data_IF_147448966655
#
_entry.id   IF_147448966655
#
_cell.length_a   1.000
_cell.length_b   1.000
_cell.length_c   1.000
_cell.angle_alpha   90.00
_cell.angle_beta   90.00
_cell.angle_gamma   90.00
#
_symmetry.space_group_name_H-M   'P 1'
#
loop_
_entity.id
_entity.type
_entity.pdbx_description
1 polymer ?
#
# COMPACT_ATOMS: atom_id res chain seq x y z
N UNK A 1 -15.20 18.65 -22.92
CA UNK A 1 -14.00 19.07 -21.63
C UNK A 1 -15.25 18.30 -20.61
N UNK A 2 -16.62 18.42 -20.79
CA UNK A 2 -17.06 17.78 -19.22
C UNK A 2 -17.15 15.96 -18.96
N UNK A 3 -16.70 15.05 -20.36
CA UNK A 3 -16.72 13.74 -19.98
C UNK A 3 -15.65 13.04 -18.98
N UNK A 4 -13.88 13.95 -19.51
CA UNK A 4 -13.15 13.64 -18.42
C UNK A 4 -13.48 13.68 -16.92
N UNK A 5 -13.68 14.89 -16.89
CA UNK A 5 -14.18 15.22 -15.46
C UNK A 5 -14.91 14.17 -14.28
N UNK A 6 -15.92 14.10 -15.23
CA UNK A 6 -17.22 12.86 -14.36
C UNK A 6 -16.78 11.01 -14.63
N UNK A 7 -15.70 11.19 -15.32
CA UNK A 7 -14.75 9.61 -15.43
C UNK A 7 -13.85 9.54 -14.25
N UNK A 8 -13.29 10.77 -13.92
CA UNK A 8 -11.62 10.88 -12.98
C UNK A 8 -12.71 9.79 -11.55
N UNK A 9 -13.57 10.34 -10.62
CA UNK A 9 -13.76 9.46 -9.16
C UNK A 9 -14.27 8.32 -9.57
N UNK A 10 -14.22 7.85 -10.73
CA UNK A 10 -14.69 6.09 -10.94
C UNK A 10 -12.91 5.75 -11.09
N UNK A 11 -12.11 6.13 -12.16
CA UNK A 11 -10.58 5.84 -11.92
C UNK A 11 -10.02 5.49 -10.92
N UNK A 12 -10.47 6.92 -10.31
CA UNK A 12 -9.89 7.31 -8.44
C UNK A 12 -9.77 5.81 -7.82
N UNK A 13 -11.14 6.44 -7.71
CA UNK A 13 -11.72 4.39 -7.02
C UNK A 13 -11.47 3.56 -7.22
N UNK A 14 -11.12 3.10 -8.41
CA UNK A 14 -10.78 1.68 -9.10
C UNK A 14 -9.23 1.93 -8.80
N UNK A 15 -7.85 2.14 -9.16
CA UNK A 15 -6.81 2.68 -8.86
C UNK A 15 -6.64 2.68 -7.03
N UNK A 16 -7.02 3.53 -6.63
CA UNK A 16 -6.80 3.26 -4.66
C UNK A 16 -7.43 1.46 -4.05
N UNK A 17 -8.21 1.63 -4.95
CA UNK A 17 -8.75 -0.39 -4.72
C UNK A 17 -7.76 -0.90 -4.91
N UNK A 18 -7.34 -0.73 -5.90
CA UNK A 18 -6.31 -1.66 -6.45
C UNK A 18 -5.09 -1.65 -6.16
N UNK A 19 -4.65 -0.54 -5.42
CA UNK A 19 -3.54 -0.46 -4.57
C UNK A 19 -3.63 -0.65 -3.27
N UNK A 20 -4.82 -0.90 -2.96
CA UNK A 20 -5.10 -1.00 -1.30
C UNK A 20 -5.42 -2.57 -1.34
N UNK A 21 -5.56 -3.40 -2.15
CA UNK A 21 -5.60 -4.44 -2.38
C UNK A 21 -4.41 -5.19 -2.51
N UNK A 22 -3.61 -4.46 -3.45
CA UNK A 22 -1.99 -4.70 -3.89
C UNK A 22 -0.98 -5.08 -2.03
N UNK A 23 -1.42 -3.85 -1.70
CA UNK A 23 -0.73 -3.58 -0.43
C UNK A 23 -1.29 -4.64 0.97
N UNK A 24 -2.53 -4.76 0.88
CA UNK A 24 -3.03 -6.20 1.82
C UNK A 24 -2.19 -7.64 1.28
N UNK A 25 -2.86 -7.89 0.06
CA UNK A 25 -1.64 -8.69 -0.24
C UNK A 25 -0.53 -9.53 0.52
N UNK A 26 0.16 -8.29 0.12
CA UNK A 26 1.93 -8.23 0.16
C UNK A 26 1.60 -8.08 2.04
N UNK A 27 1.25 -7.32 2.65
CA UNK A 27 1.10 -7.42 3.59
C UNK A 27 0.80 -8.73 4.95
N UNK A 28 -0.16 -9.39 4.25
CA UNK A 28 -0.76 -10.65 4.48
C UNK A 28 0.51 -11.77 4.25
N UNK A 29 0.92 -12.17 3.14
CA UNK A 29 1.94 -12.91 2.50
C UNK A 29 2.74 -12.85 3.36
N UNK A 30 3.80 -11.33 3.20
CA UNK A 30 4.83 -11.25 4.78
C UNK A 30 4.68 -11.84 5.70
N UNK A 31 3.56 -11.51 6.31
CA UNK A 31 2.92 -12.11 7.81
C UNK A 31 3.19 -13.56 7.75
N UNK A 32 2.48 -14.24 7.13
CA UNK A 32 2.48 -15.54 7.00
C UNK A 32 3.71 -16.09 6.58
N UNK A 33 4.95 -15.66 5.59
CA UNK A 33 6.51 -15.91 5.29
C UNK A 33 6.67 -16.38 6.61
N UNK A 34 7.29 -14.45 7.55
CA UNK A 34 7.85 -14.41 8.65
C UNK A 34 7.16 -15.57 9.96
N UNK A 35 5.53 -15.56 10.21
CA UNK A 35 5.45 -16.47 10.81
C UNK A 35 5.65 -18.12 10.45
N UNK A 36 5.63 -18.62 9.65
CA UNK A 36 6.11 -19.87 9.11
C UNK A 36 7.40 -20.18 9.44
N UNK A 37 8.19 -18.86 9.48
CA UNK A 37 9.82 -18.93 9.50
C UNK A 37 10.25 -18.44 11.18
N UNK A 38 9.63 -18.60 12.29
CA UNK A 38 9.75 -18.34 13.18
C UNK A 38 10.48 -16.66 13.49
N UNK A 39 9.21 -15.82 12.80
CA UNK A 39 9.55 -14.36 12.42
C UNK A 39 10.78 -13.88 12.64
N UNK A 40 12.07 -15.09 11.23
CA UNK A 40 13.14 -14.57 11.27
C UNK A 40 13.24 -13.51 9.96
N UNK A 41 13.55 -12.55 10.30
CA UNK A 41 14.35 -10.97 9.96
C UNK A 41 14.97 -11.11 8.94
N UNK A 42 16.18 -11.87 9.25
CA UNK A 42 17.18 -11.89 8.32
C UNK A 42 16.70 -12.11 6.51
N UNK A 43 15.90 -12.89 6.31
CA UNK A 43 15.90 -12.99 4.61
C UNK A 43 14.38 -11.81 4.93
N UNK A 44 14.70 -10.94 3.30
CA UNK A 44 13.55 -9.84 2.95
C UNK A 44 12.80 -10.70 2.18
N UNK A 45 11.59 -10.11 2.13
CA UNK A 45 10.43 -11.18 1.45
C UNK A 45 9.62 -9.87 1.36
N UNK A 46 9.01 -9.79 0.07
CA UNK A 46 7.87 -8.91 -0.97
C UNK A 46 8.64 -7.69 -1.60
N UNK A 47 7.98 -6.92 -1.83
CA UNK A 47 8.73 -5.48 -2.86
C UNK A 47 9.41 -4.28 -1.85
N UNK A 48 10.19 -3.86 -2.28
CA UNK A 48 11.00 -3.03 -1.83
C UNK A 48 9.94 -2.13 -1.42
N UNK A 49 10.47 -1.08 0.17
CA UNK A 49 9.59 -0.27 0.36
C UNK A 49 11.04 0.04 1.17
N UNK A 50 10.82 1.75 0.98
CA UNK A 50 11.45 2.75 1.34
C UNK A 50 11.02 4.18 2.00
N UNK A 51 11.17 4.63 3.32
CA UNK A 51 11.54 6.16 3.78
C UNK A 51 11.53 6.99 2.49
N UNK A 52 10.25 8.04 2.19
CA UNK A 52 10.50 9.41 1.59
C UNK A 52 10.69 8.94 -0.27
N UNK A 53 11.90 10.28 -0.58
CA UNK A 53 11.57 10.60 -1.53
C UNK A 53 12.76 9.11 -2.65
N UNK A 54 11.87 8.54 -3.45
CA UNK A 54 12.58 7.42 -4.28
C UNK A 54 14.10 7.74 -4.87
N UNK A 55 15.56 7.40 -4.77
CA UNK A 55 16.56 7.54 -5.51
C UNK A 55 17.62 7.59 -4.79
N UNK A 56 17.83 7.12 -3.22
CA UNK A 56 18.58 7.18 -2.47
C UNK A 56 18.48 5.31 -1.91
N UNK A 57 19.25 4.42 -2.41
CA UNK A 57 19.26 2.65 -1.40
C UNK A 57 19.31 3.07 -0.42
N UNK A 58 19.89 3.80 0.64
CA UNK A 58 20.34 4.29 1.63
C UNK A 58 19.10 4.17 2.65
N UNK A 59 17.74 4.35 2.54
CA UNK A 59 16.54 4.16 2.88
C UNK A 59 15.55 3.07 2.92
N UNK A 60 16.23 1.91 1.88
CA UNK A 60 15.63 0.68 2.36
C UNK A 60 14.65 0.56 3.52
N UNK A 61 13.82 -0.10 3.89
CA UNK A 61 12.92 -0.56 5.07
C UNK A 61 13.30 -2.43 5.33
N UNK A 62 14.20 -1.93 6.82
CA UNK A 62 14.74 -3.59 7.09
C UNK A 62 13.08 -4.82 6.79
N UNK A 63 13.50 -5.66 6.54
CA UNK A 63 12.33 -6.96 6.64
C UNK A 63 11.21 -6.18 7.60
N UNK A 64 12.02 -6.43 9.21
CA UNK A 64 11.31 -5.84 10.22
C UNK A 64 10.23 -4.80 10.12
N UNK A 65 11.07 -3.50 9.95
CA UNK A 65 10.56 -2.50 9.64
C UNK A 65 9.32 -2.64 8.89
N UNK A 66 9.96 -3.16 7.29
CA UNK A 66 8.29 -2.91 6.22
C UNK A 66 7.27 -3.76 7.06
N UNK A 67 7.11 -4.69 7.92
CA UNK A 67 6.03 -5.88 8.52
C UNK A 67 5.60 -5.00 9.42
N UNK A 68 6.01 -4.66 10.86
CA UNK A 68 5.58 -3.64 12.00
C UNK A 68 5.52 -2.58 11.67
N UNK A 69 6.07 -1.31 10.62
CA UNK A 69 5.68 -0.23 10.16
C UNK A 69 5.11 -0.26 8.72
N UNK A 70 5.83 -0.59 7.91
CA UNK A 70 5.73 -0.26 6.53
C UNK A 70 4.53 -0.22 5.71
N UNK A 71 3.87 -1.42 6.06
CA UNK A 71 2.45 -2.37 5.41
C UNK A 71 1.43 -1.51 6.23
N UNK A 72 1.57 -1.43 7.51
CA UNK A 72 0.72 -0.78 8.29
C UNK A 72 0.42 0.62 8.17
N UNK A 73 0.98 1.43 7.97
CA UNK A 73 1.23 2.77 7.63
C UNK A 73 0.67 2.93 6.13
N UNK A 74 1.66 2.29 4.94
CA UNK A 74 0.77 1.99 4.03
C UNK A 74 -0.88 1.96 3.79
N UNK A 75 -1.22 0.54 4.57
CA UNK A 75 -2.57 0.29 4.25
C UNK A 75 -3.12 1.56 4.88
N UNK A 76 -2.73 1.98 6.14
CA UNK A 76 -3.66 3.18 6.74
C UNK A 76 -4.14 4.13 5.51
N UNK A 77 -3.22 4.49 4.84
CA UNK A 77 -2.99 5.65 4.05
C UNK A 77 -3.58 5.24 2.79
N UNK A 78 -3.31 4.46 2.20
CA UNK A 78 -4.14 3.77 1.07
C UNK A 78 -6.08 3.54 1.42
N UNK A 79 -6.04 2.87 2.68
CA UNK A 79 -7.56 3.30 3.18
C UNK A 79 -8.25 4.48 2.86
N UNK A 80 -7.48 5.74 3.54
CA UNK A 80 -7.60 6.99 4.15
C UNK A 80 -7.70 7.20 1.95
N UNK A 81 -7.27 6.71 1.89
CA UNK A 81 -7.25 7.73 -0.05
C UNK A 81 -8.31 6.87 -0.71
N UNK A 82 -9.06 5.25 -0.77
CA UNK A 82 -10.03 4.47 -1.17
C UNK A 82 -11.10 5.54 -0.48
N UNK A 83 -11.38 5.71 1.05
CA UNK A 83 -11.80 6.31 1.51
C UNK A 83 -12.64 7.45 0.69
N UNK A 84 -11.81 8.51 1.01
CA UNK A 84 -11.98 9.96 0.23
C UNK A 84 -12.22 9.73 -0.89
N UNK A 85 -11.85 9.23 -1.78
CA UNK A 85 -12.34 8.18 -3.86
C UNK A 85 -13.55 8.07 -3.51
N UNK A 86 -14.29 7.09 -3.13
CA UNK A 86 -15.56 6.74 -2.38
C UNK A 86 -16.86 7.33 -1.97
N UNK A 87 -15.62 8.54 -1.29
CA UNK A 87 -16.69 10.28 -0.92
C UNK A 87 -17.18 10.20 -1.89
N UNK A 88 -15.89 10.88 -2.60
CA UNK A 88 -16.27 11.62 -3.93
C UNK A 88 -16.52 11.42 -5.05
N UNK A 89 -16.63 9.60 -5.13
CA UNK A 89 -17.60 9.33 -6.06
C UNK A 89 -18.92 9.42 -5.60
N UNK A 90 -19.52 9.02 -4.43
CA UNK A 90 -21.11 9.46 -4.09
C UNK A 90 -21.60 10.27 -3.84
N UNK A 91 -21.12 11.98 -3.60
CA UNK A 91 -20.96 13.19 -3.43
C UNK A 91 -21.32 13.32 -5.69
N UNK A 92 -21.67 12.77 -6.29
CA UNK A 92 -21.64 12.73 -7.77
C UNK A 92 -23.02 12.39 -8.37
#
# INVERSE_FOLDING_TARGET
MSSFTEALPYLFTGFFGAVLAWILYWFVRSLLFYWRNGWDFSVDFGPPMAWGNEFQTSNELRPREKVMCGYPVALLISTYLFGISVHLFWGH
#
